data_IF_209397746868
#
_entry.id   IF_209397746868
#
_cell.length_a   1.000
_cell.length_b   1.000
_cell.length_c   1.000
_cell.angle_alpha   90.00
_cell.angle_beta   90.00
_cell.angle_gamma   90.00
#
_symmetry.space_group_name_H-M   'P 1'
#
loop_
_entity.id
_entity.type
_entity.pdbx_description
1 polymer ?
#
# COMPACT_ATOMS: atom_id res chain seq x y z
N UNK A 1 5.07 -8.43 10.05
CA UNK A 1 5.97 -9.37 11.56
C UNK A 1 5.71 -8.22 12.58
N UNK A 2 4.99 -9.28 13.71
CA UNK A 2 5.31 -8.35 14.85
C UNK A 2 7.17 -8.72 15.38
N UNK A 3 7.66 -7.86 16.25
CA UNK A 3 8.95 -8.60 16.63
C UNK A 3 9.08 -9.05 17.69
N UNK A 4 9.78 -9.98 17.47
CA UNK A 4 10.27 -11.10 18.63
C UNK A 4 9.70 -12.40 18.04
N UNK A 5 9.27 -12.49 16.64
CA UNK A 5 8.79 -14.05 16.28
C UNK A 5 9.28 -14.75 15.57
N UNK A 6 9.42 -15.99 16.51
CA UNK A 6 10.23 -17.15 15.96
C UNK A 6 9.87 -17.92 14.67
N UNK A 7 9.12 -18.10 13.93
CA UNK A 7 8.38 -18.45 13.10
C UNK A 7 9.27 -17.40 11.88
N UNK A 8 9.62 -18.46 10.63
CA UNK A 8 10.32 -18.16 9.82
C UNK A 8 10.74 -19.31 9.24
N UNK A 9 11.25 -19.59 8.02
CA UNK A 9 12.02 -20.52 6.83
C UNK A 9 12.98 -20.37 6.59
N UNK A 10 14.35 -21.22 7.14
CA UNK A 10 15.71 -21.07 7.05
C UNK A 10 16.03 -21.72 5.40
N UNK A 11 16.58 -20.82 4.78
CA UNK A 11 17.16 -21.56 3.60
C UNK A 11 18.81 -21.27 3.52
N UNK A 12 19.34 -22.32 2.97
CA UNK A 12 21.10 -22.43 2.45
C UNK A 12 20.74 -22.66 1.09
N UNK A 13 22.20 -22.30 0.75
CA UNK A 13 22.27 -22.42 -1.01
C UNK A 13 23.01 -24.00 -0.92
N UNK A 14 22.02 -25.09 -1.90
CA UNK A 14 22.24 -26.37 -2.33
C UNK A 14 24.18 -26.13 -2.37
N UNK A 15 24.93 -27.42 -1.99
CA UNK A 15 26.24 -27.83 -2.23
C UNK A 15 27.08 -27.78 -3.55
N UNK A 16 25.85 -27.63 -4.59
CA UNK A 16 25.85 -27.30 -6.08
C UNK A 16 26.14 -26.12 -6.45
N UNK A 17 25.25 -25.13 -5.75
CA UNK A 17 25.11 -23.87 -5.75
C UNK A 17 23.92 -23.54 -6.77
N UNK A 18 23.06 -25.05 -7.03
CA UNK A 18 22.22 -24.39 -8.17
C UNK A 18 20.79 -23.96 -7.98
N UNK A 19 20.58 -24.40 -6.70
CA UNK A 19 19.31 -24.87 -6.02
C UNK A 19 19.21 -23.88 -4.29
N UNK A 20 18.07 -23.51 -3.74
CA UNK A 20 17.95 -23.06 -2.27
C UNK A 20 17.52 -24.68 -1.58
N UNK A 21 18.04 -25.00 -0.48
CA UNK A 21 17.32 -26.00 0.41
C UNK A 21 16.99 -25.42 1.53
N UNK A 22 15.95 -25.88 2.12
CA UNK A 22 15.34 -25.62 2.99
C UNK A 22 15.99 -26.68 4.43
N UNK A 23 16.58 -25.37 5.62
CA UNK A 23 17.76 -26.24 6.38
C UNK A 23 16.72 -26.42 7.83
N UNK A 24 15.48 -25.22 7.93
CA UNK A 24 14.64 -25.20 9.16
C UNK A 24 13.02 -24.53 8.78
N UNK A 25 12.04 -24.94 9.25
CA UNK A 25 11.10 -23.96 9.13
C UNK A 25 10.75 -24.12 10.70
N UNK A 26 9.99 -23.05 11.01
CA UNK A 26 9.42 -22.72 12.76
C UNK A 26 8.21 -22.21 11.89
N UNK A 27 7.18 -22.80 12.93
CA UNK A 27 5.78 -22.24 13.12
C UNK A 27 5.46 -21.67 14.16
N UNK A 28 6.17 -21.63 15.20
CA UNK A 28 5.98 -20.54 16.29
C UNK A 28 5.48 -19.28 16.04
N UNK A 29 4.48 -18.95 16.24
CA UNK A 29 4.06 -17.46 16.04
C UNK A 29 3.37 -17.00 18.24
N UNK A 30 4.28 -16.21 18.04
CA UNK A 30 3.96 -15.38 19.08
C UNK A 30 2.71 -14.31 19.26
N UNK A 31 2.17 -14.18 17.96
CA UNK A 31 0.88 -13.27 17.62
C UNK A 31 -0.19 -14.15 16.77
N UNK A 32 -1.78 -13.97 16.89
CA UNK A 32 -2.71 -14.35 16.15
C UNK A 32 -2.01 -14.30 14.24
N UNK A 33 -2.22 -15.39 13.57
CA UNK A 33 -2.10 -15.48 12.35
C UNK A 33 -3.76 -15.40 11.50
N UNK A 34 -3.48 -14.98 10.67
CA UNK A 34 -5.40 -14.39 9.91
C UNK A 34 -4.86 -14.23 8.73
N UNK A 35 -5.62 -14.80 7.78
CA UNK A 35 -5.50 -14.65 6.17
C UNK A 35 -6.34 -13.10 6.04
N UNK A 36 -7.71 -13.24 7.04
CA UNK A 36 -8.42 -12.13 6.99
C UNK A 36 -7.33 -10.82 7.04
N UNK A 37 -6.73 -10.64 8.12
CA UNK A 37 -5.84 -9.73 8.45
C UNK A 37 -4.62 -9.53 7.33
N UNK A 38 -4.13 -10.50 6.59
CA UNK A 38 -3.03 -10.84 5.68
C UNK A 38 -3.62 -9.92 4.72
N UNK A 39 -4.76 -10.11 4.11
CA UNK A 39 -5.35 -9.36 2.52
C UNK A 39 -5.99 -8.12 2.86
N UNK A 40 -5.96 -7.61 4.10
CA UNK A 40 -5.64 -6.15 4.85
C UNK A 40 -4.52 -5.56 4.40
N UNK A 41 -3.27 -6.25 4.38
CA UNK A 41 -2.14 -5.66 4.69
C UNK A 41 -1.82 -4.80 3.46
N UNK A 42 -1.06 -3.33 3.97
CA UNK A 42 -0.97 -2.13 2.70
C UNK A 42 -0.53 -2.65 1.17
N UNK A 43 0.83 -3.87 1.47
CA UNK A 43 1.05 -4.42 -0.06
C UNK A 43 0.14 -5.22 -0.75
N UNK A 44 -0.74 -5.91 -0.61
CA UNK A 44 -1.68 -6.83 -0.26
C UNK A 44 -2.68 -5.86 -1.25
N UNK A 45 -2.91 -5.02 -0.77
CA UNK A 45 -4.48 -4.25 -1.17
C UNK A 45 -3.34 -3.32 -2.56
N UNK A 46 -2.12 -3.19 -2.76
CA UNK A 46 -1.58 -2.81 -3.73
C UNK A 46 -2.51 -2.71 -5.24
N UNK A 47 -3.03 -2.13 -6.09
CA UNK A 47 -3.85 -2.26 -7.20
C UNK A 47 -2.90 -2.18 -8.38
N UNK A 48 -2.94 -2.60 -9.35
CA UNK A 48 -2.47 -2.57 -10.71
C UNK A 48 -2.20 -1.12 -11.15
N UNK A 49 -1.78 -0.72 -12.02
CA UNK A 49 -1.45 0.20 -12.64
C UNK A 49 -2.53 0.58 -13.77
N UNK A 50 -3.08 -0.50 -14.38
CA UNK A 50 -4.34 -0.51 -15.31
C UNK A 50 -5.36 0.06 -14.73
N UNK A 51 -5.72 -0.62 -13.09
CA UNK A 51 -6.56 -0.22 -11.95
C UNK A 51 -6.27 1.36 -11.31
N UNK A 52 -5.29 1.38 -11.40
CA UNK A 52 -4.58 3.15 -10.85
C UNK A 52 -5.51 4.23 -11.99
N UNK A 53 -4.84 3.81 -13.03
CA UNK A 53 -5.59 4.98 -14.27
C UNK A 53 -7.01 4.74 -14.47
N UNK A 54 -7.49 3.56 -14.35
CA UNK A 54 -8.91 4.28 -13.97
C UNK A 54 -9.80 4.57 -12.61
N UNK A 55 -8.80 4.38 -11.69
CA UNK A 55 -9.26 5.42 -10.30
C UNK A 55 -9.26 6.45 -10.50
N UNK A 56 -7.61 6.86 -11.24
CA UNK A 56 -7.73 8.36 -11.48
C UNK A 56 -8.54 9.03 -12.35
N UNK A 57 -9.27 8.47 -13.49
CA UNK A 57 -10.15 9.28 -14.45
C UNK A 57 -11.41 9.27 -13.64
N UNK A 58 -11.90 8.23 -12.91
CA UNK A 58 -13.45 8.83 -11.87
C UNK A 58 -12.88 9.21 -11.02
N UNK A 59 -11.57 9.19 -10.46
CA UNK A 59 -11.47 10.35 -9.49
C UNK A 59 -11.11 12.13 -9.74
N UNK A 60 -11.07 12.03 -11.09
CA UNK A 60 -11.31 13.71 -11.54
C UNK A 60 -12.30 14.04 -12.67
N UNK A 61 -13.56 13.00 -12.84
CA UNK A 61 -14.56 13.18 -12.60
C UNK A 61 -15.61 13.75 -11.78
N UNK A 62 -15.24 13.12 -10.85
CA UNK A 62 -16.06 13.36 -9.29
C UNK A 62 -16.69 12.40 -9.21
N UNK A 63 -16.39 11.44 -9.56
CA UNK A 63 -17.17 10.09 -8.95
C UNK A 63 -17.47 9.68 -7.66
N UNK A 64 -18.63 9.18 -7.32
CA UNK A 64 -18.53 8.67 -5.74
C UNK A 64 -17.90 7.87 -5.25
N UNK A 65 -16.84 7.82 -4.53
CA UNK A 65 -15.78 7.02 -4.19
C UNK A 65 -16.35 5.96 -3.51
N UNK A 66 -17.12 5.73 -3.16
CA UNK A 66 -18.18 3.98 -3.05
C UNK A 66 -18.20 3.39 -4.10
N UNK A 67 -18.67 4.26 -5.15
CA UNK A 67 -18.88 3.17 -5.91
C UNK A 67 -17.67 3.02 -6.77
N UNK A 68 -16.44 4.22 -6.76
CA UNK A 68 -15.02 3.63 -7.49
C UNK A 68 -14.55 2.17 -6.70
N UNK A 69 -14.85 2.42 -5.44
CA UNK A 69 -13.87 1.22 -4.49
C UNK A 69 -14.55 -0.19 -5.22
N UNK A 70 -16.23 -0.22 -5.12
CA UNK A 70 -16.51 -1.37 -5.48
C UNK A 70 -16.14 -1.74 -6.84
N UNK A 71 -16.37 -0.80 -7.72
CA UNK A 71 -15.69 -1.46 -9.02
C UNK A 71 -14.73 -1.52 -9.20
N UNK A 72 -13.38 -1.17 -8.57
CA UNK A 72 -12.58 -1.67 -8.47
C UNK A 72 -12.30 -3.19 -7.89
N UNK A 73 -12.47 -3.54 -6.54
CA UNK A 73 -12.54 -4.54 -5.99
C UNK A 73 -13.62 -5.70 -6.94
N UNK A 74 -14.31 -5.58 -7.81
CA UNK A 74 -14.87 -6.28 -9.07
C UNK A 74 -14.18 -6.77 -9.47
N UNK A 75 -13.48 -6.27 -10.48
CA UNK A 75 -12.63 -6.09 -11.21
C UNK A 75 -11.23 -6.33 -11.16
N UNK A 76 -10.70 -6.47 -10.05
CA UNK A 76 -9.34 -6.92 -9.63
C UNK A 76 -9.09 -7.48 -8.77
N UNK A 77 -10.42 -7.99 -8.05
CA UNK A 77 -10.47 -9.05 -6.75
C UNK A 77 -9.78 -8.91 -5.41
N UNK A 78 -9.20 -7.29 -5.21
CA UNK A 78 -8.59 -7.05 -4.48
C UNK A 78 -9.43 -6.53 -3.36
N UNK A 79 -8.90 -6.37 -2.36
CA UNK A 79 -9.16 -5.31 -0.87
C UNK A 79 -8.88 -3.94 -1.15
N UNK A 80 -9.63 -3.02 -1.53
CA UNK A 80 -9.31 -1.32 -1.70
C UNK A 80 -9.94 -0.48 -0.46
N UNK A 81 -9.26 0.39 0.03
CA UNK A 81 -9.59 1.44 0.87
C UNK A 81 -9.84 2.88 0.40
N UNK A 82 -11.22 3.37 0.85
CA UNK A 82 -11.46 4.74 0.31
C UNK A 82 -10.19 5.62 0.52
N UNK A 83 -9.24 5.11 1.48
CA UNK A 83 -8.13 5.79 1.89
C UNK A 83 -7.07 5.49 0.44
N UNK A 84 -6.81 4.65 0.24
CA UNK A 84 -5.98 4.42 -0.54
C UNK A 84 -6.59 4.82 -2.03
N UNK A 85 -7.39 4.87 -2.75
CA UNK A 85 -7.81 5.91 -3.36
C UNK A 85 -7.82 7.28 -3.68
N UNK A 86 -7.96 8.04 -2.56
CA UNK A 86 -7.67 8.66 -2.16
C UNK A 86 -5.94 9.18 -1.94
N UNK A 87 -5.34 8.75 -1.65
CA UNK A 87 -3.82 8.78 -1.33
C UNK A 87 -3.11 8.21 -3.05
N UNK A 88 -4.15 7.72 -4.02
CA UNK A 88 -3.70 7.27 -5.75
C UNK A 88 -3.64 8.52 -6.05
N UNK A 89 -5.01 9.30 -5.86
CA UNK A 89 -5.30 10.62 -6.51
C UNK A 89 -4.57 12.16 -6.34
N UNK A 90 -4.14 11.95 -4.86
CA UNK A 90 -3.01 12.97 -4.05
C UNK A 90 -2.01 12.46 -4.92
N UNK A 91 -1.41 11.94 -4.49
CA UNK A 91 0.09 11.36 -5.10
C UNK A 91 0.39 12.01 -6.83
N UNK A 92 -0.86 11.53 -7.64
CA UNK A 92 -0.94 12.03 -8.99
C UNK A 92 -0.73 13.35 -8.90
N UNK A 93 -1.72 13.94 -8.27
CA UNK A 93 -1.59 15.44 -8.42
C UNK A 93 -0.28 16.22 -8.07
N UNK A 94 0.41 15.56 -7.31
CA UNK A 94 1.37 15.89 -6.76
C UNK A 94 2.44 15.94 -8.02
N UNK A 95 2.39 14.76 -8.53
CA UNK A 95 3.37 14.76 -9.57
C UNK A 95 3.33 15.40 -10.63
N UNK A 96 2.12 15.85 -11.18
CA UNK A 96 1.07 16.73 -12.00
C UNK A 96 1.59 18.14 -11.50
N UNK A 97 1.68 18.52 -10.16
CA UNK A 97 2.36 19.56 -9.89
C UNK A 97 3.64 19.84 -10.55
N UNK A 98 4.42 18.96 -9.91
CA UNK A 98 5.64 18.81 -9.86
C UNK A 98 6.60 18.38 -11.32
N UNK A 99 6.02 18.09 -12.34
CA UNK A 99 6.84 18.03 -14.01
C UNK A 99 6.53 19.57 -14.12
N UNK A 100 6.48 20.41 -13.58
CA UNK A 100 6.82 21.85 -14.07
C UNK A 100 8.19 22.41 -13.19
N UNK A 101 8.72 21.14 -12.12
CA UNK A 101 9.54 21.72 -11.39
C UNK A 101 10.84 20.36 -11.05
N UNK A 102 11.21 20.53 -11.80
CA UNK A 102 12.92 19.62 -11.06
C UNK A 102 12.77 17.89 -11.69
N UNK A 103 13.81 17.68 -12.33
CA UNK A 103 14.24 16.54 -12.69
C UNK A 103 15.09 15.06 -11.54
N UNK A 104 14.56 15.62 -10.07
CA UNK A 104 14.98 15.06 -9.35
C UNK A 104 14.35 14.32 -8.36
N UNK A 105 14.61 12.88 -8.22
CA UNK A 105 13.92 12.08 -7.20
C UNK A 105 13.84 12.23 -6.03
N UNK A 106 14.98 12.57 -5.34
CA UNK A 106 15.34 13.00 -3.88
C UNK A 106 14.33 13.68 -3.11
N UNK A 107 13.57 14.26 -4.39
CA UNK A 107 12.72 15.67 -3.65
C UNK A 107 11.29 15.19 -3.38
N UNK A 108 11.02 14.20 -4.16
CA UNK A 108 9.75 13.65 -3.85
C UNK A 108 9.64 12.66 -2.33
N UNK A 109 10.56 11.50 -2.01
CA UNK A 109 10.74 11.40 -0.26
C UNK A 109 10.72 12.26 0.47
N UNK A 110 11.64 13.01 0.31
CA UNK A 110 11.30 14.26 1.98
C UNK A 110 9.62 15.21 2.31
N UNK A 111 9.14 15.30 0.80
CA UNK A 111 7.94 16.09 0.92
C UNK A 111 7.10 14.91 1.53
N UNK A 112 6.96 13.49 1.51
CA UNK A 112 6.18 12.65 1.51
C UNK A 112 6.28 11.99 3.35
N UNK A 113 7.56 12.42 3.87
CA UNK A 113 7.55 12.52 5.45
C UNK A 113 7.23 13.96 6.18
N UNK A 114 7.31 15.03 5.33
CA UNK A 114 6.94 15.92 6.00
C UNK A 114 5.40 16.05 6.29
N UNK A 115 4.75 15.35 5.51
CA UNK A 115 3.43 15.08 5.13
C UNK A 115 2.74 13.77 6.29
N UNK A 116 3.77 12.84 6.41
CA UNK A 116 2.97 11.84 7.16
C UNK A 116 4.02 12.01 8.47
N UNK A 117 3.64 13.45 9.08
CA UNK A 117 4.59 13.56 10.63
C UNK A 117 3.22 13.06 11.50
N UNK A 118 3.67 12.11 12.31
CA UNK A 118 2.14 11.12 12.88
C UNK A 118 1.39 12.16 13.68
N UNK A 119 1.54 13.31 14.19
CA UNK A 119 0.45 14.06 15.13
C UNK A 119 0.39 15.56 14.30
N UNK A 120 -1.11 15.10 13.47
CA UNK A 120 -1.91 16.04 12.98
C UNK A 120 -3.46 15.92 13.64
N UNK A 121 -3.50 16.22 14.84
CA UNK A 121 -4.43 16.56 15.16
C UNK A 121 -5.92 16.53 14.30
N UNK A 122 -6.84 15.25 14.17
CA UNK A 122 -8.51 15.51 13.65
C UNK A 122 -8.78 16.84 13.98
N UNK A 123 -8.54 18.06 13.14
CA UNK A 123 -9.24 19.04 13.38
C UNK A 123 -10.96 19.00 13.35
N UNK A 124 -11.64 18.83 14.33
CA UNK A 124 -13.08 18.78 14.13
C UNK A 124 -13.38 20.47 13.97
N UNK A 125 -13.98 20.02 12.90
CA UNK A 125 -15.10 21.32 12.29
C UNK A 125 -16.30 21.11 12.51
N UNK A 126 -17.17 20.95 13.91
CA UNK A 126 -18.62 21.31 13.76
C UNK A 126 -18.81 22.47 12.76
N UNK A 127 -19.88 21.90 11.77
CA UNK A 127 -20.59 23.18 11.29
C UNK A 127 -21.61 22.68 10.53
N UNK A 128 -22.70 22.23 11.30
CA UNK A 128 -24.11 22.25 11.01
C UNK A 128 -25.07 21.91 12.23
#
# INVERSE_FOLDING_TARGET
MRQSCEAGIYLKASDDGKALVITKMTEDYNHEVSQLLYSHLPNQRKITPESKAIVLELMDLKANKKMIQHKIMNESGKIVTLKDLSNIHMFECLFSTNSNLIEDEELSFKQLEEFYSPDVECFDKSFF
#
